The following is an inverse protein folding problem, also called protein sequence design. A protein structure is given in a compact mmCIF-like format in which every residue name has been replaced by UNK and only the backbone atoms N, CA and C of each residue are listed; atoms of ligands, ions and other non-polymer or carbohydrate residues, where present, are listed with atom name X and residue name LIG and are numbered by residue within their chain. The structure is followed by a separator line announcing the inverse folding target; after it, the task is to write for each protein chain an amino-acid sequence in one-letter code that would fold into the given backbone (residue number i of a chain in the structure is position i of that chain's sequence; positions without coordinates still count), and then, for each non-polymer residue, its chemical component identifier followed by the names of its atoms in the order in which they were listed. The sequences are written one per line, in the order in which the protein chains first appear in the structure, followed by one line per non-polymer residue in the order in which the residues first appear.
data_IF_494337957231
#
_entry.id   IF_494337957231
#
_cell.length_a   1.000
_cell.length_b   1.000
_cell.length_c   1.000
_cell.angle_alpha   90.00
_cell.angle_beta   90.00
_cell.angle_gamma   90.00
#
_symmetry.space_group_name_H-M   'P 1'
#
loop_
_entity.id
_entity.type
_entity.pdbx_description
1 polymer ?
#
# COMPACT_ATOMS: atom_id res chain seq x y z
N UNK A 1 -46.15 54.98 10.29
CA UNK A 1 -45.54 53.66 9.54
C UNK A 1 -44.79 53.60 9.82
N UNK A 2 -44.01 52.73 10.89
CA UNK A 2 -42.80 52.05 10.96
C UNK A 2 -42.48 50.92 10.43
N UNK A 3 -41.33 50.72 9.30
CA UNK A 3 -41.17 49.47 9.12
C UNK A 3 -39.83 48.70 9.49
N UNK A 4 -40.72 47.53 10.45
CA UNK A 4 -39.38 47.09 11.45
C UNK A 4 -38.39 45.84 10.01
N UNK A 5 -37.64 46.12 10.13
CA UNK A 5 -36.42 45.00 9.15
C UNK A 5 -35.90 43.69 10.22
N UNK A 6 -36.65 42.42 9.91
CA UNK A 6 -35.98 41.24 10.79
C UNK A 6 -34.70 41.11 9.74
N UNK A 7 -33.77 41.04 10.13
CA UNK A 7 -32.43 40.65 9.75
C UNK A 7 -32.15 39.24 9.97
N UNK A 8 -32.30 38.01 9.27
CA UNK A 8 -31.76 36.41 9.50
C UNK A 8 -30.72 36.46 9.71
N UNK A 9 -30.13 36.38 10.81
CA UNK A 9 -28.87 35.49 11.17
C UNK A 9 -28.60 34.27 10.37
N UNK A 10 -27.77 34.31 9.61
CA UNK A 10 -27.32 33.07 8.69
C UNK A 10 -26.01 32.30 9.66
N UNK A 11 -26.30 31.52 10.77
CA UNK A 11 -25.55 30.43 11.23
C UNK A 11 -24.83 30.03 10.36
N UNK A 12 -23.87 30.50 10.22
CA UNK A 12 -22.16 29.48 9.34
C UNK A 12 -22.03 28.51 10.31
N UNK A 13 -22.79 26.97 10.09
CA UNK A 13 -22.40 25.87 11.15
C UNK A 13 -21.01 25.54 10.30
N UNK A 14 -19.76 25.79 11.40
CA UNK A 14 -18.35 25.37 11.43
C UNK A 14 -18.56 23.80 11.18
N UNK A 15 -18.73 23.18 10.01
CA UNK A 15 -18.28 21.70 10.05
C UNK A 15 -16.95 21.58 10.54
N UNK A 16 -17.39 20.76 11.41
CA UNK A 16 -15.51 20.47 11.99
C UNK A 16 -15.66 19.29 11.29
N UNK A 17 -13.95 19.20 10.87
CA UNK A 17 -13.54 18.15 9.83
C UNK A 17 -13.70 17.12 11.08
N UNK A 18 -14.15 16.42 10.91
CA UNK A 18 -14.04 14.87 11.10
C UNK A 18 -13.03 14.45 10.91
N UNK A 19 -11.86 14.27 11.95
CA UNK A 19 -10.57 13.08 11.73
C UNK A 19 -11.25 11.85 11.12
N UNK A 20 -11.52 11.39 9.92
CA UNK A 20 -11.67 10.19 9.39
C UNK A 20 -11.54 9.30 10.19
N UNK A 21 -12.36 8.37 10.19
CA UNK A 21 -12.56 7.18 11.53
C UNK A 21 -11.18 6.10 11.05
N UNK A 22 -10.03 5.86 11.39
CA UNK A 22 -9.24 5.29 11.60
C UNK A 22 -10.18 3.74 11.11
N UNK A 23 -9.85 3.15 10.41
CA UNK A 23 -10.51 1.16 9.84
C UNK A 23 -10.03 0.75 11.37
N UNK A 24 -11.26 -0.49 11.73
CA UNK A 24 -10.66 -1.24 12.66
C UNK A 24 -9.99 -2.23 12.17
N UNK A 25 -9.24 -2.71 12.93
CA UNK A 25 -7.94 -3.76 12.99
C UNK A 25 -8.73 -4.77 14.17
N UNK A 26 -8.90 -6.18 13.88
CA UNK A 26 -9.26 -6.88 14.37
C UNK A 26 -8.07 -7.27 15.62
N UNK A 27 -8.08 -8.28 16.88
CA UNK A 27 -7.23 -8.24 17.90
C UNK A 27 -6.78 -9.29 17.55
N UNK A 28 -7.19 -10.15 16.67
CA UNK A 28 -6.01 -11.42 15.93
C UNK A 28 -4.65 -10.63 15.09
N UNK A 29 -5.21 -9.74 14.36
CA UNK A 29 -4.31 -8.81 13.87
C UNK A 29 -3.27 -7.92 14.58
N UNK A 30 -3.90 -7.80 15.44
CA UNK A 30 -2.60 -7.18 16.25
C UNK A 30 -1.83 -7.69 17.48
N UNK A 31 -2.02 -8.76 17.97
CA UNK A 31 -1.75 -9.56 18.97
C UNK A 31 -2.04 -11.05 18.96
N UNK A 32 -1.95 -11.66 17.44
CA UNK A 32 -1.34 -13.16 17.12
C UNK A 32 -0.22 -12.80 15.61
N UNK A 33 0.19 -14.24 15.47
CA UNK A 33 1.02 -13.83 14.49
C UNK A 33 0.02 -14.49 13.01
N UNK A 34 0.35 -13.30 11.94
CA UNK A 34 -0.07 -13.14 10.71
C UNK A 34 -0.18 -14.83 10.23
N UNK A 35 -1.51 -15.45 9.74
CA UNK A 35 -1.58 -16.33 8.54
C UNK A 35 -1.07 -15.85 7.55
N UNK A 36 -0.99 -14.62 6.90
CA UNK A 36 -0.21 -14.25 5.75
C UNK A 36 1.03 -13.97 5.69
N UNK A 37 1.67 -14.83 5.15
CA UNK A 37 3.52 -15.18 4.71
C UNK A 37 3.96 -14.36 4.17
N UNK A 38 5.11 -13.59 4.46
CA UNK A 38 6.40 -12.85 3.87
C UNK A 38 6.56 -13.46 2.65
N UNK A 39 6.62 -12.97 1.02
CA UNK A 39 6.34 -13.82 0.29
C UNK A 39 7.07 -12.80 -0.53
N UNK A 40 8.17 -13.30 -1.40
CA UNK A 40 9.43 -12.65 -2.63
C UNK A 40 9.31 -13.52 -3.65
N UNK A 41 9.48 -12.85 -5.23
CA UNK A 41 9.78 -12.84 -6.37
C UNK A 41 10.84 -14.10 -6.23
N UNK A 42 9.97 -15.53 -6.83
CA UNK A 42 10.68 -16.25 -6.90
C UNK A 42 12.57 -16.22 -7.91
N UNK A 43 13.81 -16.76 -7.49
CA UNK A 43 14.66 -16.49 -8.42
C UNK A 43 14.82 -14.47 -8.60
N UNK A 44 14.15 -13.99 -7.62
CA UNK A 44 14.56 -11.78 -7.72
C UNK A 44 15.89 -11.94 -7.04
N UNK A 45 16.56 -10.98 -7.55
CA UNK A 45 17.89 -10.50 -6.34
C UNK A 45 17.10 -10.29 -5.18
N UNK A 46 17.27 -10.89 -3.86
CA UNK A 46 16.76 -9.97 -2.29
C UNK A 46 16.76 -8.68 -2.45
N UNK A 47 18.22 -7.85 -2.55
CA UNK A 47 18.46 -6.80 -1.07
C UNK A 47 18.94 -6.06 -3.05
N UNK A 48 18.86 -5.94 -4.55
CA UNK A 48 18.78 -4.84 -5.19
C UNK A 48 17.62 -4.46 -5.80
N UNK A 49 18.27 -2.99 -6.15
CA UNK A 49 16.78 -2.69 -6.82
C UNK A 49 16.12 -3.49 -7.56
N UNK A 50 14.35 -3.35 -7.46
CA UNK A 50 13.96 -4.08 -8.71
C UNK A 50 12.16 -3.64 -7.82
N UNK A 51 11.32 -3.87 -9.32
CA UNK A 51 10.18 -3.41 -8.76
C UNK A 51 9.52 -4.76 -9.32
N UNK A 52 8.88 -5.26 -8.55
CA UNK A 52 7.69 -6.64 -8.85
C UNK A 52 6.11 -6.68 -8.19
N UNK A 53 5.35 -7.31 -9.22
CA UNK A 53 3.93 -7.11 -9.32
C UNK A 53 3.61 -8.48 -8.62
N UNK A 54 3.10 -8.75 -7.70
CA UNK A 54 2.49 -9.60 -7.06
C UNK A 54 0.65 -9.78 -7.26
N UNK A 55 0.27 -10.79 -8.20
CA UNK A 55 -1.35 -10.88 -8.12
C UNK A 55 -1.69 -11.97 -7.35
N UNK A 56 -2.84 -11.95 -7.21
CA UNK A 56 -4.02 -13.24 -6.57
C UNK A 56 -5.87 -12.85 -7.07
N UNK A 57 -5.89 -13.68 -7.79
CA UNK A 57 -7.44 -13.79 -7.81
C UNK A 57 -8.03 -14.20 -6.79
N UNK A 58 -9.40 -13.98 -6.70
CA UNK A 58 -10.04 -14.15 -5.36
C UNK A 58 -11.51 -14.20 -6.35
N UNK A 59 -12.25 -15.67 -5.52
CA UNK A 59 -13.71 -15.68 -6.16
C UNK A 59 -14.71 -15.62 -4.92
N UNK A 60 -15.52 -14.79 -4.93
CA UNK A 60 -16.59 -14.11 -3.63
C UNK A 60 -17.57 -14.97 -4.06
N UNK A 61 -18.20 -15.30 -3.51
CA UNK A 61 -19.50 -15.71 -3.63
C UNK A 61 -20.53 -14.42 -3.95
N UNK A 62 -20.41 -13.49 -3.50
CA UNK A 62 -21.38 -12.07 -3.45
C UNK A 62 -20.01 -10.75 -3.08
N UNK A 63 -20.74 -9.51 -3.76
CA UNK A 63 -20.00 -8.28 -3.69
C UNK A 63 -19.89 -8.22 -2.43
N UNK A 64 -19.20 -8.15 -1.07
CA UNK A 64 -18.59 -7.86 -0.25
C UNK A 64 -19.23 -6.40 0.62
N UNK A 65 -20.06 -6.15 1.65
CA UNK A 65 -19.97 -4.62 2.11
C UNK A 65 -18.85 -4.05 2.89
N UNK A 66 -17.84 -4.81 3.53
CA UNK A 66 -16.88 -4.97 4.13
C UNK A 66 -15.47 -5.80 3.53
N UNK A 67 -14.51 -5.64 3.43
CA UNK A 67 -13.14 -6.26 2.82
C UNK A 67 -12.30 -5.37 3.42
N UNK A 68 -12.04 -5.92 4.90
CA UNK A 68 -10.93 -4.99 5.89
C UNK A 68 -9.50 -6.18 5.32
N UNK A 69 -8.16 -5.62 4.43
CA UNK A 69 -6.73 -5.96 4.65
C UNK A 69 -6.04 -5.35 4.99
N UNK A 70 -4.92 -6.04 5.35
CA UNK A 70 -3.85 -5.45 5.93
C UNK A 70 -2.39 -6.28 5.23
N UNK A 71 -1.69 -4.84 5.02
CA UNK A 71 -0.89 -5.06 4.07
C UNK A 71 0.47 -4.39 4.11
N UNK A 72 1.93 -5.06 4.11
CA UNK A 72 2.96 -4.55 3.94
C UNK A 72 3.99 -4.98 3.32
N UNK A 73 5.03 -4.48 2.65
CA UNK A 73 6.32 -4.75 1.85
C UNK A 73 7.42 -4.25 2.38
N UNK A 74 8.12 -4.43 2.26
CA UNK A 74 9.51 -4.55 2.35
C UNK A 74 10.41 -4.00 0.58
N UNK A 75 9.90 -2.68 0.75
CA UNK A 75 10.12 -1.41 1.19
C UNK A 75 9.02 -0.34 0.82
N UNK A 76 7.91 -0.12 -0.33
CA UNK A 76 7.05 0.27 -1.07
C UNK A 76 6.05 -0.51 -1.61
N UNK A 77 5.15 -0.15 -1.80
CA UNK A 77 4.08 -0.75 -3.07
C UNK A 77 2.83 0.48 -2.97
N UNK A 78 2.42 -0.16 -4.39
CA UNK A 78 0.78 0.66 -4.63
C UNK A 78 -0.01 -0.65 -4.63
N UNK A 79 -1.20 -0.54 -4.11
CA UNK A 79 -1.99 -1.66 -4.39
C UNK A 79 -3.14 -1.39 -5.34
N UNK A 80 -3.71 -1.98 -6.35
CA UNK A 80 -4.71 -2.07 -7.35
C UNK A 80 -5.62 -3.28 -6.82
N UNK A 81 -6.79 -2.75 -6.95
CA UNK A 81 -8.19 -3.94 -7.12
C UNK A 81 -8.66 -3.96 -8.31
N UNK A 82 -8.41 -4.85 -9.26
CA UNK A 82 -9.60 -4.53 -10.59
C UNK A 82 -9.12 -3.67 -11.26
N UNK A 83 -7.88 -3.36 -11.34
CA UNK A 83 -7.71 -2.54 -12.35
C UNK A 83 -7.25 -0.70 -11.41
N UNK A 84 -8.38 -0.64 -10.61
CA UNK A 84 -8.38 0.52 -10.06
C UNK A 84 -7.24 0.99 -8.88
N UNK A 85 -7.03 1.82 -8.53
CA UNK A 85 -5.97 2.01 -7.65
C UNK A 85 -6.24 2.43 -6.22
N UNK A 86 -5.88 1.61 -5.26
CA UNK A 86 -6.63 1.78 -4.10
C UNK A 86 -5.89 2.44 -2.92
N UNK A 87 -4.46 2.29 -2.88
CA UNK A 87 -3.64 2.61 -1.73
C UNK A 87 -2.13 2.78 -1.98
N UNK A 88 -0.97 3.39 -0.91
CA UNK A 88 0.01 2.80 -0.86
C UNK A 88 0.65 2.46 0.42
N UNK A 89 1.66 2.05 0.23
CA UNK A 89 2.48 1.67 1.57
C UNK A 89 3.32 1.01 1.21
N UNK A 90 4.39 0.59 2.57
CA UNK A 90 3.61 1.13 3.86
C UNK A 90 4.45 2.35 4.42
N UNK A 91 3.70 3.18 5.57
CA UNK A 91 4.75 4.04 6.04
C UNK A 91 6.15 3.59 6.46
N UNK A 92 6.93 4.07 6.59
CA UNK A 92 8.38 4.14 6.66
C UNK A 92 8.40 3.14 8.25
N UNK A 93 9.44 2.56 8.88
CA UNK A 93 9.44 1.73 9.73
C UNK A 93 11.02 1.29 10.01
N UNK A 94 11.29 0.48 10.80
CA UNK A 94 12.90 -0.34 11.09
C UNK A 94 12.55 -1.68 11.00
N UNK A 95 13.52 -2.29 11.21
CA UNK A 95 13.39 -3.69 11.22
C UNK A 95 12.66 -4.50 12.62
N UNK A 96 12.75 -3.70 13.59
CA UNK A 96 12.27 -4.25 14.91
C UNK A 96 10.40 -3.66 15.02
N UNK A 97 10.37 -2.74 13.86
CA UNK A 97 8.57 -1.71 14.16
C UNK A 97 8.40 -2.25 12.48
N UNK A 98 8.21 -2.80 12.06
CA UNK A 98 7.34 -3.14 10.57
C UNK A 98 6.47 -2.76 10.69
N UNK A 99 5.56 -1.29 9.95
CA UNK A 99 4.55 -1.10 9.34
C UNK A 99 3.63 -1.28 8.73
N UNK A 100 2.72 -1.56 8.95
CA UNK A 100 0.80 -1.94 7.78
C UNK A 100 0.12 -1.22 7.37
N UNK A 101 -0.15 -0.93 6.30
CA UNK A 101 -1.00 -0.06 5.83
C UNK A 101 -2.81 -0.91 6.07
N UNK A 102 -3.81 -0.20 6.87
CA UNK A 102 -5.29 -0.75 6.59
C UNK A 102 -6.09 -0.38 5.39
N UNK A 103 -6.73 -1.52 4.64
CA UNK A 103 -7.68 -1.33 3.36
C UNK A 103 -9.30 -1.70 3.07
N UNK A 104 -9.87 -0.79 3.02
CA UNK A 104 -11.22 -1.33 2.36
C UNK A 104 -11.51 -2.13 0.97
N UNK A 105 -11.36 -2.92 0.56
CA UNK A 105 -11.32 -3.18 -0.73
C UNK A 105 -13.03 -3.59 -1.31
N UNK A 106 -13.95 -3.31 0.07
CA UNK A 106 -15.34 -3.53 -0.11
C UNK A 106 -15.48 -2.61 -1.86
N UNK A 107 -15.58 -1.67 -1.53
CA UNK A 107 -15.69 -0.65 -3.16
C UNK A 107 -15.23 -1.33 -4.11
N UNK A 108 -14.40 -2.06 -4.67
CA UNK A 108 -13.47 -2.05 -5.42
C UNK A 108 -13.54 -3.94 -6.05
N UNK A 109 -14.21 -4.94 -5.29
CA UNK A 109 -14.54 -5.76 -5.07
C UNK A 109 -16.23 -6.16 -5.85
N UNK A 110 -16.27 -7.20 -6.57
CA UNK A 110 -17.70 -8.08 -6.61
C UNK A 110 -17.82 -9.32 -6.80
N UNK A 111 -18.89 -9.69 -6.73
CA UNK A 111 -19.24 -11.08 -7.09
C UNK A 111 -18.27 -11.86 -8.48
N UNK A 112 -17.90 -13.03 -7.93
CA UNK A 112 -17.00 -13.93 -8.62
C UNK A 112 -15.64 -13.25 -8.67
N UNK A 113 -14.82 -13.53 -9.71
CA UNK A 113 -13.55 -13.44 -9.99
C UNK A 113 -13.44 -11.52 -9.91
N UNK A 114 -12.07 -11.66 -8.51
CA UNK A 114 -11.57 -10.31 -8.51
C UNK A 114 -9.94 -10.31 -8.77
N UNK A 115 -9.52 -9.85 -9.12
CA UNK A 115 -7.98 -9.30 -9.15
C UNK A 115 -7.24 -8.45 -8.09
N UNK A 116 -6.66 -9.30 -7.36
CA UNK A 116 -5.50 -7.87 -6.16
C UNK A 116 -3.97 -8.23 -7.18
N UNK A 117 -3.68 -6.37 -7.05
CA UNK A 117 -2.35 -6.27 -7.38
C UNK A 117 -1.73 -5.41 -6.83
N UNK A 118 -0.30 -6.34 -6.18
CA UNK A 118 0.70 -5.44 -5.14
C UNK A 118 1.79 -5.17 -6.20
N UNK A 119 2.40 -3.68 -6.58
CA UNK A 119 3.07 -3.60 -7.09
C UNK A 119 4.53 -3.41 -6.14
N UNK A 120 5.37 -3.90 -5.54
CA UNK A 120 6.47 -3.28 -4.67
C UNK A 120 7.47 -3.23 -5.04
N UNK A 121 8.64 -2.35 -4.44
CA UNK A 121 9.79 -2.25 -4.85
C UNK A 121 10.47 -1.82 -3.78
N UNK A 122 11.74 -1.94 -4.35
CA UNK A 122 13.14 -1.52 -3.60
C UNK A 122 13.97 -0.60 -4.58
N UNK A 123 14.49 0.10 -3.52
CA UNK A 123 15.98 0.64 -4.56
C UNK A 123 17.64 0.03 -3.78
N UNK A 124 17.24 -1.08 -3.62
CA UNK A 124 18.45 -1.84 -2.76
C UNK A 124 19.43 -0.94 -2.53
N UNK A 125 20.90 -0.74 -2.29
CA UNK A 125 21.95 -0.17 -1.74
C UNK A 125 21.50 1.14 -2.43
N UNK A 126 21.37 1.82 -3.14
CA UNK A 126 20.40 3.11 -3.47
C UNK A 126 19.05 3.74 -2.90
N UNK A 127 18.55 2.93 -1.82
CA UNK A 127 17.59 3.48 -1.22
C UNK A 127 17.56 4.86 -0.35
N UNK A 128 16.79 5.51 -0.36
CA UNK A 128 16.75 6.68 0.61
C UNK A 128 17.23 6.20 2.04
N UNK A 129 18.33 7.20 2.86
CA UNK A 129 18.81 6.81 4.32
C UNK A 129 16.83 6.11 5.46
N UNK A 130 16.05 7.10 5.36
CA UNK A 130 14.89 6.67 6.28
C UNK A 130 13.98 5.48 5.95
N UNK A 131 14.76 4.62 4.65
CA UNK A 131 14.20 3.28 4.03
C UNK A 131 15.31 2.07 4.49
N UNK A 132 14.65 1.73 6.33
CA UNK A 132 14.97 0.71 6.16
C UNK A 132 14.97 -0.56 5.56
N UNK A 133 15.66 -1.62 5.48
CA UNK A 133 15.10 -2.68 4.74
C UNK A 133 15.98 -3.94 5.16
N UNK A 134 15.20 -5.38 5.15
CA UNK A 134 16.30 -6.41 5.40
C UNK A 134 16.09 -7.01 3.72
N UNK A 135 15.06 -7.34 2.99
CA UNK A 135 15.21 -7.80 1.87
C UNK A 135 13.42 -7.96 0.52
N UNK A 136 13.57 -7.47 0.04
CA UNK A 136 12.30 -7.40 -0.68
C UNK A 136 11.32 -7.76 -0.61
N UNK A 137 9.92 -7.80 -0.17
CA UNK A 137 8.96 -8.78 -0.04
C UNK A 137 7.51 -8.14 0.19
N UNK A 138 6.19 -8.75 0.01
CA UNK A 138 5.62 -8.73 0.44
C UNK A 138 4.72 -9.35 1.65
N UNK A 139 3.60 -8.77 1.93
CA UNK A 139 2.63 -9.31 3.19
C UNK A 139 1.66 -9.22 2.81
N UNK A 140 0.06 -9.65 3.07
CA UNK A 140 -1.35 -9.12 3.42
C UNK A 140 -1.76 -10.15 4.39
N UNK A 141 -2.49 -9.53 4.86
CA UNK A 141 -3.45 -10.55 6.44
C UNK A 141 -4.85 -10.10 6.07
N UNK A 142 -5.77 -10.84 5.70
CA UNK A 142 -7.52 -10.59 6.03
C UNK A 142 -7.58 -10.57 7.51
N UNK A 143 -8.45 -9.05 7.40
CA UNK A 143 -8.68 -9.13 9.07
C UNK A 143 -9.66 -9.85 9.66
N UNK A 144 -10.60 -10.66 8.91
CA UNK A 144 -11.10 -11.95 9.52
C UNK A 144 -11.22 -13.11 8.52
N UNK A 145 -12.07 -14.08 9.03
CA UNK A 145 -12.21 -15.46 8.37
C UNK A 145 -12.62 -15.20 6.83
N UNK A 146 -13.55 -14.53 6.52
CA UNK A 146 -13.90 -14.08 5.09
C UNK A 146 -12.87 -13.27 4.15
N UNK A 147 -11.96 -12.08 4.97
CA UNK A 147 -10.78 -11.45 4.25
C UNK A 147 -9.65 -12.61 3.84
N UNK A 148 -9.09 -14.09 4.82
CA UNK A 148 -8.60 -14.67 4.70
C UNK A 148 -7.92 -15.05 3.17
N UNK A 149 -8.57 -14.93 2.51
CA UNK A 149 -8.56 -15.82 1.08
C UNK A 149 -7.46 -14.65 0.61
N UNK A 150 -7.32 -13.46 1.02
CA UNK A 150 -6.79 -12.40 0.77
C UNK A 150 -5.11 -12.80 1.40
N UNK A 151 -4.62 -13.37 2.24
CA UNK A 151 -3.59 -13.86 2.94
C UNK A 151 -2.48 -14.21 1.68
N UNK A 152 -1.07 -13.51 1.77
CA UNK A 152 -0.14 -13.94 1.12
C UNK A 152 0.51 -15.12 1.59
N UNK A 153 0.54 -16.42 0.91
CA UNK A 153 0.70 -17.45 0.60
C UNK A 153 1.20 -18.07 -0.86
N UNK A 154 1.61 -19.32 -0.87
CA UNK A 154 2.24 -19.61 -2.17
C UNK A 154 0.85 -19.72 -3.41
N UNK A 155 -0.01 -18.76 -3.23
CA UNK A 155 -1.18 -19.39 -4.69
C UNK A 155 -0.71 -18.01 -4.75
N UNK A 156 -0.19 -17.24 -4.36
CA UNK A 156 0.16 -15.33 -4.90
C UNK A 156 1.07 -15.42 -6.17
N UNK A 157 1.12 -15.07 -7.00
CA UNK A 157 1.92 -15.08 -8.41
C UNK A 157 2.95 -13.96 -8.39
N UNK A 158 4.35 -13.73 -8.79
CA UNK A 158 5.27 -12.76 -8.64
C UNK A 158 5.88 -12.47 -10.35
N UNK A 159 5.92 -11.76 -10.63
CA UNK A 159 6.98 -11.47 -11.69
C UNK A 159 7.42 -9.87 -11.49
N UNK A 160 8.71 -9.85 -12.32
CA UNK A 160 8.99 -8.46 -12.40
C UNK A 160 8.12 -7.47 -12.96
N UNK A 161 7.94 -6.04 -12.81
CA UNK A 161 7.20 -4.96 -13.81
C UNK A 161 7.93 -4.58 -14.72
N UNK A 162 7.92 -4.84 -15.95
CA UNK A 162 8.38 -4.38 -17.06
C UNK A 162 8.11 -2.69 -17.24
N UNK A 163 6.98 -2.11 -17.35
CA UNK A 163 6.77 -0.91 -17.19
C UNK A 163 7.20 0.48 -16.06
N UNK A 164 7.57 -0.62 -15.05
CA UNK A 164 7.72 0.57 -13.91
C UNK A 164 9.35 0.03 -13.54
N UNK A 165 10.14 0.69 -13.45
CA UNK A 165 11.77 0.26 -12.77
C UNK A 165 12.04 1.54 -12.22
N UNK A 166 13.29 1.05 -11.26
CA UNK A 166 14.19 2.19 -10.52
C UNK A 166 14.93 3.06 -11.67
N UNK A 167 14.87 4.00 -11.59
CA UNK A 167 15.69 4.98 -12.59
C UNK A 167 16.82 5.53 -11.75
N UNK A 168 18.38 4.61 -11.77
CA UNK A 168 19.46 4.81 -11.52
C UNK A 168 19.94 6.14 -11.71
N UNK A 169 19.76 6.77 -13.00
CA UNK A 169 20.52 7.94 -13.45
C UNK A 169 19.68 9.47 -12.87
N UNK A 170 18.82 8.87 -11.87
CA UNK A 170 17.96 9.67 -11.45
C UNK A 170 18.85 10.76 -10.21
N UNK A 171 19.37 10.14 -10.00
CA UNK A 171 20.49 11.03 -8.54
C UNK A 171 21.67 11.17 -9.24
N UNK A 172 22.08 11.15 -10.18
CA UNK A 172 23.11 11.69 -11.29
C UNK A 172 23.44 13.28 -11.32
N UNK A 173 22.78 14.13 -11.20
CA UNK A 173 22.60 15.27 -10.99
C UNK A 173 23.26 15.72 -9.35
N UNK A 174 22.15 15.17 -8.29
CA UNK A 174 22.15 15.29 -7.11
C UNK A 174 24.12 14.74 -6.73
N UNK A 175 24.50 13.76 -7.02
CA UNK A 175 26.27 13.48 -7.12
C UNK A 175 27.15 14.50 -7.53
N UNK A 176 26.72 15.03 -8.57
CA UNK A 176 27.46 16.13 -8.38
C UNK A 176 27.80 17.83 -8.20
N UNK A 177 26.82 17.50 -7.23
CA UNK A 177 26.83 19.06 -6.64
C UNK A 177 27.88 18.94 -5.21
N UNK A 178 27.99 17.59 -5.02
CA UNK A 178 29.41 17.26 -3.82
C UNK A 178 28.48 17.73 -2.47
N UNK A 179 27.48 17.76 -2.25
CA UNK A 179 26.87 17.89 -0.82
C UNK A 179 26.07 16.82 -0.36
N UNK A 180 25.66 16.30 0.55
CA UNK A 180 25.09 15.29 1.37
C UNK A 180 23.57 15.05 0.87
N UNK A 181 23.49 14.23 0.17
CA UNK A 181 21.77 13.75 0.04
C UNK A 181 21.47 12.48 0.25
N UNK A 182 20.51 12.14 0.91
CA UNK A 182 20.03 10.95 1.23
C UNK A 182 18.57 10.91 0.49
N UNK A 183 18.01 10.87 -0.76
CA UNK A 183 17.22 10.80 -1.60
C UNK A 183 17.24 9.66 -2.50
N UNK A 184 16.25 8.95 -2.63
CA UNK A 184 16.37 7.68 -3.93
C UNK A 184 16.85 8.10 -5.68
N UNK A 185 17.06 7.38 -6.32
CA UNK A 185 17.64 7.43 -7.52
C UNK A 185 15.54 7.57 -8.39
N UNK A 186 14.59 7.68 -7.61
CA UNK A 186 13.30 7.57 -8.05
C UNK A 186 13.16 6.39 -9.02
N UNK A 187 12.02 6.42 -9.56
CA UNK A 187 11.49 5.98 -10.63
C UNK A 187 10.84 6.30 -12.33
N UNK A 188 11.13 5.08 -13.29
CA UNK A 188 11.05 5.48 -14.61
C UNK A 188 9.87 4.79 -15.12
N UNK A 189 8.70 4.91 -15.61
CA UNK A 189 7.54 4.58 -15.61
C UNK A 189 7.06 4.80 -17.52
N UNK A 190 7.10 3.75 -18.21
CA UNK A 190 6.45 2.97 -20.08
C UNK A 190 5.38 3.43 -19.98
N UNK A 191 5.05 4.45 -20.55
CA UNK A 191 3.76 5.15 -21.15
C UNK A 191 2.99 4.30 -22.06
#
# INVERSE_FOLDING_TARGET
MRTVACGALIAVSSGHAHAGARLPISDAVLHRQWKGQWIACAGAPERDAGVYRFRKVLELPSAPARFLVHMSGDQRFVLFANGKRVGIGPSRGDIDHWRFETFDLALFLKAGKNLLVALVWSFGTRAPAAQVSDRTGFVAQGDGADEAVANTDASWQCAPEPGHQPWPEGTLPLRQIGTYFVVGPGERLDA
#
